data_IF_514093033246
#
_entry.id   IF_514093033246
#
_cell.length_a   1.000
_cell.length_b   1.000
_cell.length_c   1.000
_cell.angle_alpha   90.00
_cell.angle_beta   90.00
_cell.angle_gamma   90.00
#
_symmetry.space_group_name_H-M   'P 1'
#
loop_
_entity.id
_entity.type
_entity.pdbx_description
1 polymer ?
#
# COMPACT_ATOMS: atom_id res chain seq x y z
N UNK A 1 -2.65 -0.29 -4.74
CA UNK A 1 -2.02 0.53 -5.82
C UNK A 1 -2.43 1.77 -5.50
N UNK A 2 -1.63 2.79 -5.54
CA UNK A 2 -2.03 4.83 -5.15
C UNK A 2 -1.82 5.14 -3.58
N UNK A 3 -1.78 4.50 -2.99
CA UNK A 3 -1.70 5.21 -1.51
C UNK A 3 0.08 6.20 -1.33
N UNK A 4 0.65 5.91 -2.72
CA UNK A 4 2.34 6.53 -2.99
C UNK A 4 1.69 8.02 -2.68
N UNK A 5 0.61 8.36 -3.53
CA UNK A 5 0.56 9.97 -4.15
C UNK A 5 -0.10 10.83 -2.40
N UNK A 6 -0.62 10.13 -1.28
CA UNK A 6 -0.86 10.48 0.09
C UNK A 6 0.63 11.40 0.21
N UNK A 7 1.76 10.70 0.34
CA UNK A 7 2.69 10.94 0.59
C UNK A 7 3.64 12.59 0.06
N UNK A 8 3.08 12.46 -1.29
CA UNK A 8 3.46 13.80 -2.27
C UNK A 8 2.28 14.84 -1.77
N UNK A 9 1.19 14.42 -1.45
CA UNK A 9 0.07 15.72 -0.94
C UNK A 9 0.35 16.58 0.69
N UNK A 10 0.80 15.13 1.53
CA UNK A 10 1.63 15.30 3.06
C UNK A 10 2.68 16.44 3.01
N UNK A 11 3.60 16.12 1.70
CA UNK A 11 5.15 17.09 1.66
C UNK A 11 4.49 18.35 1.03
N UNK A 12 4.02 18.25 -0.02
CA UNK A 12 4.00 19.74 -1.12
C UNK A 12 2.69 20.61 -0.68
N UNK A 13 1.09 20.04 -0.10
CA UNK A 13 0.30 20.77 0.04
C UNK A 13 -0.46 19.96 1.07
N UNK A 14 0.21 19.93 2.58
CA UNK A 14 -0.29 19.36 3.58
C UNK A 14 -1.60 20.39 4.11
N UNK A 15 -1.00 22.09 3.85
CA UNK A 15 -2.59 22.59 4.28
C UNK A 15 -3.88 22.86 3.41
N UNK A 16 -3.53 21.82 2.30
CA UNK A 16 -4.90 21.31 1.48
C UNK A 16 -5.31 19.89 2.01
N UNK A 17 -5.11 19.59 2.86
CA UNK A 17 -5.80 18.58 3.32
C UNK A 17 -6.75 18.87 5.36
N UNK A 18 -7.16 18.17 5.37
CA UNK A 18 -7.86 17.61 6.89
C UNK A 18 -7.65 16.69 7.42
N UNK A 19 -7.01 15.94 6.43
CA UNK A 19 -6.55 15.07 7.30
C UNK A 19 -6.22 13.49 6.37
N UNK A 20 -5.15 12.65 6.54
CA UNK A 20 -4.92 11.63 5.19
C UNK A 20 -4.97 10.25 6.33
N UNK A 21 -5.83 8.96 5.88
CA UNK A 21 -5.75 7.76 6.12
C UNK A 21 -4.96 6.87 4.92
N UNK A 22 -4.13 6.41 5.14
CA UNK A 22 -3.44 5.44 4.29
C UNK A 22 -3.92 4.09 4.35
N UNK A 23 -4.79 2.93 3.81
CA UNK A 23 -4.98 1.75 4.07
C UNK A 23 -3.86 0.82 3.23
N UNK A 24 -3.19 -0.16 3.69
CA UNK A 24 -2.38 -1.22 3.25
C UNK A 24 -1.50 -0.33 2.36
N UNK A 25 -0.87 0.80 2.83
CA UNK A 25 0.27 1.51 1.48
C UNK A 25 1.26 0.98 1.03
N UNK A 26 1.38 0.51 0.05
CA UNK A 26 2.75 0.14 -0.81
C UNK A 26 3.77 1.15 -0.71
N UNK A 27 4.84 0.07 -0.58
CA UNK A 27 6.09 0.97 0.04
C UNK A 27 7.49 0.40 -0.71
N UNK A 28 8.21 1.74 -1.01
CA UNK A 28 9.25 1.61 -1.99
C UNK A 28 10.03 1.25 -1.09
N UNK A 29 10.74 0.36 -1.41
CA UNK A 29 12.20 -0.57 -0.64
C UNK A 29 13.52 -0.24 -0.76
N UNK A 30 13.49 1.05 -1.34
CA UNK A 30 14.48 1.70 -1.93
C UNK A 30 14.65 3.37 -1.27
N UNK A 31 13.33 2.98 -0.75
CA UNK A 31 13.43 4.78 0.33
C UNK A 31 14.97 4.92 0.90
N UNK A 32 15.31 6.13 1.10
CA UNK A 32 16.97 6.34 1.75
C UNK A 32 17.03 5.87 3.19
N UNK A 33 16.00 6.36 3.99
CA UNK A 33 15.95 6.31 5.73
C UNK A 33 15.08 4.71 6.16
N UNK A 34 15.48 3.95 5.61
CA UNK A 34 15.23 2.67 5.60
C UNK A 34 16.46 2.37 5.95
N UNK A 35 16.98 1.38 7.01
CA UNK A 35 18.10 0.56 7.30
C UNK A 35 18.26 -0.32 6.07
N UNK A 36 19.40 -0.58 5.16
CA UNK A 36 19.61 -1.43 3.97
C UNK A 36 19.44 -3.20 4.32
N UNK A 37 19.60 -3.32 5.52
CA UNK A 37 18.99 -5.05 5.22
C UNK A 37 17.79 -4.91 6.21
N UNK A 38 16.90 -3.84 6.86
CA UNK A 38 15.41 -4.12 7.04
C UNK A 38 14.85 -4.28 5.88
N UNK A 39 15.16 -3.39 5.12
CA UNK A 39 14.32 -3.24 3.65
C UNK A 39 15.07 -4.58 2.38
N UNK A 40 16.17 -5.24 2.52
CA UNK A 40 16.51 -5.85 1.78
C UNK A 40 15.88 -7.27 2.69
N UNK A 41 15.76 -7.53 3.76
CA UNK A 41 14.57 -8.77 4.56
C UNK A 41 13.77 -8.70 3.83
N UNK A 42 12.76 -7.71 4.17
CA UNK A 42 11.59 -7.88 3.46
C UNK A 42 11.23 -7.54 2.55
N UNK A 43 12.04 -7.01 1.48
CA UNK A 43 12.27 -7.46 -0.24
C UNK A 43 12.29 -9.14 -0.46
N UNK A 44 13.18 -9.67 0.08
CA UNK A 44 13.65 -10.98 0.16
C UNK A 44 12.48 -12.12 0.08
N UNK A 45 11.46 -11.96 1.34
CA UNK A 45 9.80 -12.30 1.40
C UNK A 45 9.00 -12.24 0.39
N UNK A 46 8.83 -11.22 -0.31
CA UNK A 46 8.17 -11.34 -1.79
C UNK A 46 8.38 -12.39 -2.30
N UNK A 47 7.13 -13.06 -3.17
CA UNK A 47 7.86 -13.95 -3.87
C UNK A 47 8.49 -13.54 -5.19
N UNK A 48 8.72 -14.62 -5.82
CA UNK A 48 10.00 -14.32 -6.99
C UNK A 48 9.56 -13.65 -8.02
N UNK A 49 8.33 -13.69 -8.77
CA UNK A 49 7.90 -12.93 -9.38
C UNK A 49 7.80 -11.51 -9.30
N UNK A 50 7.34 -11.40 -7.99
CA UNK A 50 6.90 -9.89 -7.58
C UNK A 50 8.33 -9.27 -7.54
N UNK A 51 9.37 -9.86 -6.84
CA UNK A 51 10.77 -9.21 -6.67
C UNK A 51 11.40 -8.69 -7.76
N UNK A 52 11.33 -9.42 -9.19
CA UNK A 52 11.72 -9.28 -10.38
C UNK A 52 10.92 -8.21 -10.81
N UNK A 53 9.15 -7.87 -10.70
CA UNK A 53 9.03 -7.22 -11.31
C UNK A 53 8.99 -5.60 -10.59
N UNK A 54 9.24 -5.68 -9.18
CA UNK A 54 9.54 -4.29 -8.42
C UNK A 54 10.79 -4.08 -8.66
N UNK A 55 11.72 -4.84 -9.03
CA UNK A 55 13.53 -4.80 -9.21
C UNK A 55 13.47 -4.14 -10.55
N UNK A 56 12.86 -4.64 -11.68
CA UNK A 56 12.82 -3.77 -13.06
C UNK A 56 12.35 -2.36 -12.76
N UNK A 57 10.80 -2.44 -12.17
CA UNK A 57 10.07 -0.86 -11.78
C UNK A 57 11.32 0.35 -11.38
N UNK A 58 12.42 -0.60 -10.71
CA UNK A 58 13.24 0.85 -9.84
C UNK A 58 14.06 0.78 -10.41
N UNK A 59 14.62 -0.15 -11.12
CA UNK A 59 16.24 -0.12 -11.63
C UNK A 59 16.34 -0.11 -13.15
N UNK A 60 14.99 -0.53 -14.08
CA UNK A 60 14.94 -0.34 -15.25
C UNK A 60 13.98 -0.10 -15.53
N UNK A 61 12.89 1.33 -15.58
CA UNK A 61 12.12 1.15 -16.01
C UNK A 61 11.43 1.52 -16.93
N UNK A 62 12.38 1.68 -18.21
CA UNK A 62 11.70 1.64 -19.79
C UNK A 62 11.66 0.65 -20.11
N UNK A 63 12.30 -0.85 -19.19
CA UNK A 63 12.01 -2.20 -19.47
C UNK A 63 10.78 -2.98 -19.40
N UNK A 64 10.07 -2.22 -18.01
CA UNK A 64 8.96 -2.25 -17.52
C UNK A 64 8.09 -2.85 -18.28
N UNK A 65 7.79 -2.57 -19.42
CA UNK A 65 6.56 -2.06 -20.20
C UNK A 65 6.70 -3.52 -20.95
N UNK A 66 8.16 -4.21 -21.21
CA UNK A 66 8.34 -5.37 -21.97
C UNK A 66 8.11 -6.49 -21.24
N UNK A 67 8.49 -6.03 -19.34
CA UNK A 67 8.58 -7.40 -18.71
C UNK A 67 6.58 -7.40 -18.10
N UNK A 68 5.82 -6.38 -18.04
CA UNK A 68 4.39 -6.95 -18.21
C UNK A 68 3.73 -7.55 -19.36
N UNK A 69 4.07 -7.37 -20.35
CA UNK A 69 3.78 -8.06 -21.32
C UNK A 69 3.72 -8.74 -22.09
N UNK A 70 4.91 -9.68 -21.65
CA UNK A 70 5.51 -10.81 -22.39
C UNK A 70 4.38 -11.83 -21.48
N UNK A 71 4.63 -12.69 -22.64
CA UNK A 71 3.50 -14.11 -22.28
C UNK A 71 4.29 -15.24 -21.59
N UNK A 72 5.70 -15.17 -21.66
CA UNK A 72 6.48 -16.79 -21.36
C UNK A 72 6.35 -17.50 -19.92
N UNK A 73 6.41 -16.31 -19.20
CA UNK A 73 6.21 -16.31 -17.91
C UNK A 73 5.28 -15.71 -16.83
N UNK A 74 4.89 -15.74 -15.35
CA UNK A 74 4.43 -15.17 -15.13
C UNK A 74 4.84 -13.77 -14.38
N UNK A 75 4.11 -12.63 -14.79
CA UNK A 75 5.15 -11.35 -14.74
C UNK A 75 5.25 -11.06 -13.22
N UNK A 76 4.28 -10.71 -12.63
CA UNK A 76 3.61 -10.70 -11.19
C UNK A 76 2.92 -11.18 -10.54
N UNK A 77 3.04 -11.43 -9.42
CA UNK A 77 2.13 -12.34 -8.72
C UNK A 77 0.90 -11.60 -8.55
N UNK A 78 0.67 -10.56 -7.88
CA UNK A 78 -0.14 -9.12 -7.97
C UNK A 78 -0.78 -9.21 -9.01
N UNK A 79 -0.36 -8.49 -9.87
CA UNK A 79 -1.15 -8.63 -11.25
C UNK A 79 -1.86 -10.05 -11.73
N UNK A 80 -1.49 -11.21 -11.36
CA UNK A 80 -1.99 -12.72 -12.07
C UNK A 80 -2.86 -13.23 -11.00
N UNK A 81 -3.09 -12.41 -9.58
CA UNK A 81 -4.06 -12.91 -8.18
C UNK A 81 -3.19 -14.35 -7.76
N UNK A 82 -1.81 -14.43 -7.36
CA UNK A 82 -1.02 -15.62 -7.53
C UNK A 82 -1.49 -15.96 -5.88
N UNK A 83 -2.40 -16.81 -5.56
CA UNK A 83 -2.97 -17.44 -4.25
C UNK A 83 -1.50 -17.59 -3.15
N UNK A 84 -0.77 -17.81 -3.17
CA UNK A 84 0.53 -17.54 -2.14
C UNK A 84 0.62 -15.86 -1.77
N UNK A 85 -0.05 -15.06 -2.34
CA UNK A 85 0.02 -13.55 -1.77
C UNK A 85 -1.06 -13.24 -0.93
N UNK A 86 -2.12 -14.34 -1.01
CA UNK A 86 -3.08 -13.79 -0.09
C UNK A 86 -3.01 -14.62 0.75
N UNK A 87 -3.12 -13.62 2.31
CA UNK A 87 -3.35 -14.67 3.54
C UNK A 87 -4.49 -15.45 4.00
N UNK A 88 -4.95 -16.15 5.05
CA UNK A 88 -6.23 -16.85 5.04
C UNK A 88 -7.29 -15.84 5.22
N UNK A 89 -7.07 -14.78 6.05
CA UNK A 89 -8.55 -14.05 5.55
C UNK A 89 -8.43 -13.44 4.69
N UNK A 90 -7.40 -13.08 3.78
CA UNK A 90 -7.58 -12.63 1.86
C UNK A 90 -8.70 -13.26 1.27
N UNK A 91 -8.02 -14.94 1.59
CA UNK A 91 -8.63 -15.81 1.12
C UNK A 91 -10.15 -15.98 1.43
N UNK A 92 -10.54 -15.61 2.75
CA UNK A 92 -12.06 -15.82 3.18
C UNK A 92 -13.01 -14.78 2.56
N UNK A 93 -12.20 -13.88 2.44
CA UNK A 93 -12.63 -12.47 2.18
C UNK A 93 -13.11 -12.29 0.44
N UNK A 94 -12.54 -13.28 -0.69
CA UNK A 94 -12.52 -13.25 -1.35
C UNK A 94 -13.34 -14.08 -2.34
N UNK A 95 -13.90 -15.57 -0.74
CA UNK A 95 -14.60 -16.34 -1.39
C UNK A 95 -16.11 -15.50 -0.92
N UNK A 96 -16.12 -14.55 -0.52
CA UNK A 96 -17.19 -14.19 0.19
C UNK A 96 -17.64 -12.93 -0.85
N UNK A 97 -17.02 -12.26 -1.34
CA UNK A 97 -16.79 -11.44 -2.44
C UNK A 97 -17.07 -12.18 -3.78
N UNK A 98 -16.68 -13.83 -4.40
CA UNK A 98 -17.22 -14.68 -5.45
C UNK A 98 -18.34 -14.23 -5.34
N UNK A 99 -19.23 -14.63 -3.91
CA UNK A 99 -20.60 -15.03 -3.93
C UNK A 99 -21.59 -13.52 -3.86
N UNK A 100 -21.05 -12.58 -3.94
CA UNK A 100 -21.71 -11.59 -4.36
C UNK A 100 -22.11 -11.30 -5.84
N UNK A 101 -22.81 -10.78 -6.20
CA UNK A 101 -23.00 -10.02 -7.41
C UNK A 101 -22.34 -9.21 -7.81
N UNK A 102 -21.77 -8.79 -9.58
CA UNK A 102 -21.12 -8.26 -9.44
C UNK A 102 -21.66 -6.75 -10.06
N UNK A 103 -21.60 -6.16 -9.36
CA UNK A 103 -22.16 -5.14 -9.73
C UNK A 103 -21.26 -3.37 -10.13
N UNK A 104 -20.26 -3.87 -9.50
CA UNK A 104 -19.57 -2.65 -9.60
C UNK A 104 -18.43 -3.19 -10.69
N UNK A 105 -18.93 -1.72 -11.49
CA UNK A 105 -17.78 -1.44 -13.05
C UNK A 105 -16.29 -1.67 -12.79
N UNK A 106 -15.46 -2.15 -13.17
CA UNK A 106 -13.88 -1.88 -12.89
C UNK A 106 -13.50 -0.78 -13.32
N UNK A 107 -13.62 0.59 -12.85
CA UNK A 107 -13.77 1.50 -13.41
C UNK A 107 -11.73 1.80 -13.28
N UNK A 108 -11.21 1.04 -12.43
CA UNK A 108 -9.54 1.83 -12.11
C UNK A 108 -8.83 1.35 -13.49
N UNK A 109 -9.05 0.85 -14.31
CA UNK A 109 -8.50 0.40 -15.48
C UNK A 109 -9.35 1.23 -16.49
N UNK A 110 -10.26 2.05 -16.58
CA UNK A 110 -11.01 2.87 -18.12
C UNK A 110 -9.95 3.40 -19.17
N UNK A 111 -8.55 3.65 -18.35
CA UNK A 111 -7.28 4.32 -19.48
C UNK A 111 -6.43 3.12 -19.80
N UNK A 112 -6.99 2.18 -19.74
CA UNK A 112 -6.32 0.58 -19.75
C UNK A 112 -5.00 0.12 -18.94
N UNK A 113 -4.52 -0.74 -19.08
CA UNK A 113 -3.24 -1.98 -18.14
C UNK A 113 -2.58 -0.72 -18.51
N UNK A 114 -2.34 -0.03 -19.14
CA UNK A 114 -0.38 0.78 -19.09
C UNK A 114 -0.27 2.08 -18.27
N UNK A 115 -1.73 3.12 -18.57
CA UNK A 115 -1.86 3.84 -17.76
C UNK A 115 -2.51 3.53 -16.11
N UNK A 116 -3.01 2.64 -15.76
CA UNK A 116 -3.07 2.15 -14.52
C UNK A 116 -2.04 1.60 -13.69
N UNK A 117 -2.22 0.30 -14.17
CA UNK A 117 -1.17 -0.72 -13.40
C UNK A 117 0.54 -0.40 -13.66
N UNK A 118 1.23 -0.30 -14.48
CA UNK A 118 2.49 -0.10 -15.40
C UNK A 118 2.92 1.02 -14.66
N UNK A 119 1.93 2.25 -14.72
CA UNK A 119 2.42 3.61 -14.40
C UNK A 119 2.07 3.68 -13.07
N UNK A 120 1.25 2.63 -12.04
CA UNK A 120 1.25 2.66 -10.80
C UNK A 120 2.83 2.24 -10.29
N UNK A 121 3.31 1.32 -11.00
CA UNK A 121 4.19 0.48 -10.43
C UNK A 121 5.90 1.26 -10.77
N UNK A 122 5.34 2.04 -11.45
CA UNK A 122 6.67 3.29 -11.72
C UNK A 122 6.70 4.36 -11.10
N UNK A 123 5.42 4.78 -10.75
CA UNK A 123 5.32 5.32 -9.69
C UNK A 123 6.11 5.48 -8.29
N UNK A 124 5.19 3.95 -8.05
CA UNK A 124 5.64 3.68 -6.57
C UNK A 124 6.66 3.06 -6.38
N UNK A 125 7.36 2.52 -7.31
CA UNK A 125 8.60 1.72 -7.08
C UNK A 125 10.23 3.02 -7.71
N UNK A 126 9.62 4.34 -8.69
CA UNK A 126 10.33 4.70 -9.15
C UNK A 126 11.65 5.57 -7.90
N UNK A 127 12.46 6.50 -8.88
CA UNK A 127 13.29 7.24 -7.83
C UNK A 127 12.15 8.54 -7.04
N UNK A 128 12.13 8.88 -6.02
CA UNK A 128 11.37 9.90 -5.46
C UNK A 128 12.44 11.01 -4.88
N UNK A 129 12.19 12.25 -5.49
CA UNK A 129 12.94 13.56 -5.39
C UNK A 129 12.95 13.80 -3.92
N UNK A 130 11.88 13.04 -3.12
CA UNK A 130 11.44 13.52 -0.97
C UNK A 130 11.72 12.05 -0.85
N UNK A 131 12.13 12.30 0.43
CA UNK A 131 11.94 10.52 1.33
C UNK A 131 11.17 10.86 2.15
N UNK A 132 9.54 10.18 2.30
CA UNK A 132 8.32 9.84 3.59
C UNK A 132 8.65 10.31 4.78
N UNK A 133 9.88 9.31 5.00
CA UNK A 133 10.28 9.32 6.01
C UNK A 133 11.09 10.59 7.22
N UNK A 134 11.22 11.42 6.04
CA UNK A 134 11.59 12.87 6.14
C UNK A 134 10.60 13.84 6.11
N UNK A 135 9.22 13.42 6.13
CA UNK A 135 8.57 14.29 6.26
C UNK A 135 8.01 14.80 7.60
N UNK A 136 8.01 15.79 7.88
CA UNK A 136 7.77 16.50 9.16
C UNK A 136 5.85 16.81 9.47
N UNK A 137 5.47 16.82 10.63
CA UNK A 137 4.43 16.36 11.26
C UNK A 137 3.66 17.47 10.18
N UNK A 138 2.62 17.40 9.81
CA UNK A 138 1.88 18.36 8.53
C UNK A 138 0.59 19.16 9.31
N UNK A 139 0.48 18.72 10.71
CA UNK A 139 -0.54 18.96 11.73
C UNK A 139 -0.09 19.31 13.23
N UNK A 140 1.09 20.32 13.07
CA UNK A 140 1.33 20.77 14.81
C UNK A 140 0.51 20.75 15.55
N UNK A 141 -1.06 21.65 15.81
CA UNK A 141 -1.68 21.95 16.02
C UNK A 141 -2.95 20.93 16.20
N UNK A 142 -2.45 20.12 15.86
CA UNK A 142 -3.99 18.72 15.87
C UNK A 142 -4.84 19.54 15.30
N UNK A 143 -4.71 20.30 13.34
CA UNK A 143 -5.98 20.32 13.35
C UNK A 143 -6.54 19.54 12.35
N UNK A 144 -5.32 18.38 12.13
CA UNK A 144 -5.78 17.52 11.55
C UNK A 144 -4.95 16.15 11.81
N UNK A 145 -5.17 14.82 11.19
CA UNK A 145 -4.24 13.66 11.79
C UNK A 145 -3.79 12.71 10.36
N UNK A 146 -2.88 12.25 10.45
CA UNK A 146 -2.38 11.16 9.51
C UNK A 146 -2.84 9.91 9.93
N UNK A 147 -3.12 8.73 9.58
CA UNK A 147 -3.73 7.10 9.39
C UNK A 147 -2.92 6.45 8.99
N UNK A 148 -1.97 5.20 9.33
CA UNK A 148 -2.19 4.40 8.40
C UNK A 148 -2.30 2.87 9.13
N UNK A 149 -3.12 2.35 8.12
CA UNK A 149 -3.59 1.03 8.79
C UNK A 149 -3.33 -0.40 7.89
N UNK A 150 -2.54 -1.50 8.66
CA UNK A 150 -1.97 -2.64 8.09
C UNK A 150 -2.70 -3.61 8.83
N UNK A 151 -2.81 -4.47 7.69
CA UNK A 151 -2.99 -5.77 8.01
C UNK A 151 -1.42 -6.74 8.58
N UNK A 152 -1.44 -7.60 9.84
CA UNK A 152 -0.80 -8.13 10.53
C UNK A 152 -0.18 -9.14 9.26
N UNK A 153 -1.60 -9.66 9.09
CA UNK A 153 -1.13 -11.15 8.29
C UNK A 153 -1.00 -10.52 6.95
N UNK A 154 -0.48 -9.32 6.25
CA UNK A 154 -0.56 -8.81 4.69
C UNK A 154 0.60 -9.61 4.05
N UNK A 155 0.62 -10.05 3.39
CA UNK A 155 1.67 -10.66 2.88
C UNK A 155 2.26 -10.26 1.12
N UNK A 156 1.63 -8.72 0.90
CA UNK A 156 1.71 -8.18 -0.33
C UNK A 156 3.40 -7.00 0.35
N UNK A 157 2.11 -6.32 1.51
CA UNK A 157 2.38 -5.02 2.03
C UNK A 157 3.28 -5.75 3.45
N UNK A 158 4.55 -6.08 3.84
CA UNK A 158 5.04 -6.87 4.89
C UNK A 158 4.83 -5.62 6.21
N UNK A 159 4.21 -5.92 7.09
CA UNK A 159 3.85 -4.83 8.07
C UNK A 159 5.18 -4.53 9.29
N UNK A 160 6.44 -5.17 8.82
CA UNK A 160 7.57 -4.23 9.47
C UNK A 160 8.42 -3.61 8.88
N UNK A 161 7.72 -3.05 7.47
CA UNK A 161 7.95 -1.27 7.21
C UNK A 161 7.27 -0.56 7.70
N UNK A 162 5.83 -0.73 8.10
CA UNK A 162 4.87 0.15 8.19
C UNK A 162 5.36 0.60 9.90
N UNK A 163 5.77 -0.42 10.22
CA UNK A 163 5.84 -0.51 12.13
C UNK A 163 6.97 0.53 11.54
N UNK A 164 8.49 0.44 11.17
CA UNK A 164 9.78 1.15 10.85
C UNK A 164 8.80 2.49 10.97
N UNK A 165 8.01 2.82 9.99
CA UNK A 165 7.45 3.96 9.37
C UNK A 165 7.32 4.65 10.08
N UNK A 166 6.06 3.90 11.11
CA UNK A 166 5.12 4.69 12.36
C UNK A 166 6.03 5.20 13.53
N UNK A 167 7.02 4.29 14.16
CA UNK A 167 8.74 4.53 14.95
C UNK A 167 8.72 5.77 14.16
N UNK A 168 9.69 6.06 13.42
CA UNK A 168 9.96 7.31 12.46
C UNK A 168 9.64 8.38 13.02
N UNK A 169 8.34 8.35 12.46
CA UNK A 169 7.16 8.94 12.16
C UNK A 169 6.20 9.17 13.57
N UNK A 170 6.57 9.88 14.61
CA UNK A 170 5.50 9.28 15.72
C UNK A 170 4.57 10.16 15.81
N UNK A 171 3.91 11.17 14.77
CA UNK A 171 2.94 11.98 14.23
C UNK A 171 2.08 11.56 13.41
N UNK A 172 2.08 9.94 12.96
CA UNK A 172 1.47 9.08 12.42
C UNK A 172 0.56 7.91 13.30
N UNK A 173 -0.70 8.23 13.32
CA UNK A 173 -1.78 7.22 14.08
C UNK A 173 -1.62 5.82 13.21
N UNK A 174 -0.70 5.12 14.07
CA UNK A 174 -0.53 3.83 13.24
C UNK A 174 -1.91 2.61 13.86
N UNK A 175 -2.30 1.97 13.04
CA UNK A 175 -3.29 1.54 13.30
C UNK A 175 -2.80 -0.38 12.90
N UNK A 176 -2.82 -1.06 13.52
CA UNK A 176 -2.46 -3.29 12.67
C UNK A 176 -3.24 -3.87 13.35
N UNK A 177 -4.28 -4.17 12.29
CA UNK A 177 -5.42 -5.38 12.13
C UNK A 177 -5.02 -6.92 12.67
N UNK A 178 -4.90 -7.37 13.96
CA UNK A 178 -3.98 -8.45 13.73
C UNK A 178 -4.28 -9.83 13.23
N UNK A 179 -5.97 -10.14 12.65
CA UNK A 179 -5.71 -10.84 11.92
C UNK A 179 -6.19 -10.33 10.27
N UNK A 180 -5.80 -9.51 10.36
CA UNK A 180 -6.28 -8.69 8.80
C UNK A 180 -5.07 -8.71 7.95
N UNK A 181 -5.10 -9.54 6.39
CA UNK A 181 -4.92 -9.56 5.69
C UNK A 181 -4.60 -8.00 4.64
N UNK A 182 -3.76 -8.57 3.60
CA UNK A 182 -4.06 -7.34 2.67
C UNK A 182 -5.35 -6.69 2.52
N UNK A 183 -6.32 -7.54 2.61
CA UNK A 183 -7.98 -7.19 1.83
C UNK A 183 -8.80 -6.78 2.92
N UNK A 184 -8.40 -6.94 3.83
CA UNK A 184 -9.65 -6.37 5.28
C UNK A 184 -10.38 -5.42 5.19
N UNK A 185 -9.88 -4.55 4.49
CA UNK A 185 -10.85 -3.20 4.45
C UNK A 185 -12.20 -3.62 3.32
N UNK A 186 -12.31 -5.15 2.43
CA UNK A 186 -13.32 -5.58 2.12
C UNK A 186 -14.45 -6.13 2.55
N UNK A 187 -13.96 -6.19 4.14
CA UNK A 187 -15.11 -6.81 4.97
C UNK A 187 -15.93 -5.71 5.83
N UNK A 188 -17.12 -5.79 5.86
CA UNK A 188 -18.05 -4.76 5.87
C UNK A 188 -17.81 -4.46 7.84
N UNK A 189 -17.69 -2.94 7.59
CA UNK A 189 -17.97 -1.80 8.71
C UNK A 189 -16.41 -1.54 8.80
N UNK A 190 -14.96 -1.88 8.18
CA UNK A 190 -13.63 -1.41 8.40
C UNK A 190 -14.22 0.13 7.92
N UNK A 191 -14.49 0.08 6.84
CA UNK A 191 -14.65 1.29 5.91
C UNK A 191 -14.94 2.28 6.74
N UNK A 192 -15.87 2.17 7.62
CA UNK A 192 -16.59 3.17 8.47
C UNK A 192 -15.97 3.29 9.35
N UNK A 193 -15.02 2.17 10.13
CA UNK A 193 -14.57 2.29 11.51
C UNK A 193 -12.60 3.50 10.56
N UNK A 194 -12.82 3.13 9.81
CA UNK A 194 -11.33 3.95 9.47
C UNK A 194 -11.76 5.87 9.16
N UNK A 195 -12.81 5.41 8.58
CA UNK A 195 -13.68 7.02 8.37
C UNK A 195 -14.32 7.70 9.57
N UNK A 196 -14.18 7.42 10.36
CA UNK A 196 -15.17 7.50 11.99
C UNK A 196 -13.35 7.82 12.48
N UNK A 197 -12.35 6.93 12.69
CA UNK A 197 -11.08 7.29 13.09
C UNK A 197 -10.05 8.71 12.49
N UNK A 198 -10.66 8.94 11.23
CA UNK A 198 -9.90 9.97 10.46
C UNK A 198 -10.63 11.28 10.97
N UNK A 199 -12.04 11.62 10.88
CA UNK A 199 -13.48 12.38 10.70
C UNK A 199 -13.10 13.21 12.35
N UNK A 200 -13.75 11.80 12.81
CA UNK A 200 -14.39 12.11 14.24
C UNK A 200 -13.48 12.07 15.35
N UNK A 201 -12.02 11.49 15.33
CA UNK A 201 -10.67 11.13 16.34
C UNK A 201 -11.23 9.52 17.05
N UNK A 202 -12.52 9.05 16.96
CA UNK A 202 -13.27 7.35 17.60
C UNK A 202 -11.74 7.18 17.59
N UNK A 203 -11.42 6.20 18.32
CA UNK A 203 -10.59 5.33 18.73
C UNK A 203 -11.16 3.61 18.24
N UNK A 204 -10.59 3.07 17.12
CA UNK A 204 -11.67 1.78 16.75
C UNK A 204 -11.41 0.47 17.89
N UNK A 205 -12.65 0.53 18.42
CA UNK A 205 -13.01 -0.38 19.45
C UNK A 205 -12.41 -1.54 18.51
N UNK A 206 -11.22 -2.31 19.54
CA UNK A 206 -10.72 -3.78 19.16
C UNK A 206 -10.00 -3.76 17.74
N UNK A 207 -8.54 -2.78 17.66
CA UNK A 207 -7.72 -3.42 17.24
C UNK A 207 -6.25 -3.63 17.79
#
# INVERSE_FOLDING_TARGET
>A
MGGYSVWGCLQYIPHRLAGAALVVPIINYWWPSFPAELSKQAFNRLIVPEQRTLWIAHNIPSLLYLWMTQRWFPSSAAAMHHPEIFSKHDMEVLQKMMAMPRTIENKSRQQGIYESIHRDLLVAFGTWEFDPMNVTNPFPQNEGSVHIWQGREDRLVLVELQRYIAKKLPWIKYHEVPEGGHMFVMVDGWTDRILKALLLGEEPLDV
#
